data_IF_167999736688
#
_entry.id   IF_167999736688
#
_cell.length_a   1.000
_cell.length_b   1.000
_cell.length_c   1.000
_cell.angle_alpha   90.00
_cell.angle_beta   90.00
_cell.angle_gamma   90.00
#
_symmetry.space_group_name_H-M   'P 1'
#
loop_
_entity.id
_entity.type
_entity.pdbx_description
1 polymer ?
#
# COMPACT_ATOMS: atom_id res chain seq x y z
N UNK A 1 -22.28 8.85 -7.10
CA UNK A 1 -21.99 7.55 -6.82
C UNK A 1 -20.88 7.49 -5.52
N UNK A 2 -21.52 6.84 -4.41
CA UNK A 2 -20.64 6.22 -3.39
C UNK A 2 -20.13 5.01 -3.16
N UNK A 3 -18.83 4.57 -3.89
CA UNK A 3 -18.28 3.60 -3.59
C UNK A 3 -17.49 3.61 -2.69
N UNK A 4 -18.10 2.69 -1.77
CA UNK A 4 -17.23 2.21 -0.62
C UNK A 4 -16.02 2.04 -0.64
N UNK A 5 -15.24 2.58 0.15
CA UNK A 5 -13.74 2.87 0.33
C UNK A 5 -13.11 1.33 0.46
N UNK A 6 -14.23 0.18 1.25
CA UNK A 6 -13.74 -1.25 1.78
C UNK A 6 -13.70 -1.75 0.52
N UNK A 7 -15.01 -1.50 -0.84
CA UNK A 7 -15.44 -2.42 -2.22
C UNK A 7 -14.38 -1.68 -2.69
N UNK A 8 -13.65 -0.72 -2.94
CA UNK A 8 -12.36 0.04 -3.94
C UNK A 8 -11.60 -0.47 -3.31
N UNK A 9 -11.14 -0.80 -2.38
CA UNK A 9 -9.84 -1.60 -1.55
C UNK A 9 -10.05 -3.02 -2.30
N UNK A 10 -11.49 -3.77 -2.52
CA UNK A 10 -10.84 -4.93 -3.18
C UNK A 10 -11.08 -5.51 -4.62
N UNK A 11 -11.99 -4.42 -5.11
CA UNK A 11 -11.80 -4.44 -6.59
C UNK A 11 -10.42 -4.25 -7.28
N UNK A 12 -9.40 -3.75 -6.99
CA UNK A 12 -8.23 -3.88 -7.19
C UNK A 12 -7.28 -5.31 -6.91
N UNK A 13 -7.64 -6.36 -5.73
CA UNK A 13 -7.26 -7.55 -5.49
C UNK A 13 -7.87 -8.41 -6.16
N UNK A 14 -9.52 -8.13 -6.61
CA UNK A 14 -10.03 -9.04 -7.78
C UNK A 14 -9.57 -8.89 -9.67
N UNK A 15 -9.35 -7.72 -9.65
CA UNK A 15 -9.11 -7.29 -11.20
C UNK A 15 -7.42 -7.27 -11.44
N UNK A 16 -6.38 -6.97 -10.75
CA UNK A 16 -5.06 -7.00 -10.90
C UNK A 16 -4.57 -8.40 -11.23
N UNK A 17 -5.43 -9.83 -10.38
CA UNK A 17 -4.82 -11.42 -11.22
C UNK A 17 -5.50 -11.61 -12.56
N UNK A 18 -6.56 -10.48 -13.14
CA UNK A 18 -7.07 -11.15 -14.46
C UNK A 18 -5.87 -10.84 -15.75
N UNK A 19 -5.02 -9.36 -15.26
CA UNK A 19 -4.12 -8.88 -15.95
C UNK A 19 -2.76 -9.30 -16.02
N UNK A 20 -2.48 -9.95 -14.71
CA UNK A 20 -1.07 -10.27 -14.50
C UNK A 20 -1.07 -12.07 -14.60
N UNK A 21 -2.19 -12.63 -14.98
CA UNK A 21 -2.35 -13.93 -15.22
C UNK A 21 -2.14 -14.98 -13.64
N UNK A 22 -2.80 -14.64 -13.11
CA UNK A 22 -2.58 -14.57 -11.30
C UNK A 22 -1.46 -15.10 -10.60
N UNK A 23 -1.39 -16.21 -9.94
CA UNK A 23 -0.34 -16.26 -8.79
C UNK A 23 0.12 -17.27 -9.22
N UNK A 24 1.65 -17.28 -9.87
CA UNK A 24 2.38 -18.51 -10.28
C UNK A 24 3.43 -19.36 -9.29
N UNK A 25 2.91 -18.81 -8.02
CA UNK A 25 4.25 -19.18 -6.80
C UNK A 25 3.35 -18.80 -5.98
N UNK A 26 3.73 -19.45 -4.50
CA UNK A 26 3.26 -18.68 -2.95
C UNK A 26 4.16 -17.30 -2.72
N UNK A 27 5.90 -17.34 -2.96
CA UNK A 27 6.00 -15.81 -2.57
C UNK A 27 5.94 -14.66 -3.75
N UNK A 28 5.35 -15.11 -4.91
CA UNK A 28 4.89 -14.07 -5.68
C UNK A 28 3.41 -13.73 -5.15
N UNK A 29 2.61 -14.29 -4.65
CA UNK A 29 1.17 -14.23 -4.21
C UNK A 29 1.56 -13.43 -2.95
N UNK A 30 2.45 -13.34 -1.37
CA UNK A 30 3.29 -13.04 -0.51
C UNK A 30 3.36 -11.41 -1.48
N UNK A 31 4.42 -11.22 -1.88
CA UNK A 31 4.71 -10.20 -2.57
C UNK A 31 3.89 -9.24 -2.84
N UNK A 32 3.33 -9.88 -3.79
CA UNK A 32 2.06 -8.69 -4.34
C UNK A 32 1.25 -8.32 -3.40
N UNK A 33 0.61 -8.83 -2.56
CA UNK A 33 -0.37 -8.94 -1.14
C UNK A 33 0.28 -7.77 -0.65
N UNK A 34 1.59 -7.68 -0.12
CA UNK A 34 2.25 -7.06 0.71
C UNK A 34 2.17 -5.55 0.11
N UNK A 35 2.88 -5.62 -1.04
CA UNK A 35 2.80 -4.34 -1.53
C UNK A 35 1.59 -3.51 -2.12
N UNK A 36 0.30 -4.49 -2.32
CA UNK A 36 -0.71 -3.47 -2.42
C UNK A 36 -1.09 -3.40 -1.10
N UNK A 37 -0.47 -3.62 0.05
CA UNK A 37 -1.65 -3.12 1.59
C UNK A 37 -0.53 -2.02 1.65
N UNK A 38 0.70 -2.01 1.08
CA UNK A 38 1.78 -0.68 1.06
C UNK A 38 1.54 0.11 0.40
N UNK A 39 1.33 0.20 -0.65
CA UNK A 39 0.34 0.91 -1.90
C UNK A 39 -0.58 1.99 -1.46
N UNK A 40 -1.58 1.22 -1.00
CA UNK A 40 -2.46 1.75 -0.71
C UNK A 40 -2.31 2.23 0.63
N UNK A 41 -1.57 2.06 1.62
CA UNK A 41 -1.44 2.55 2.69
C UNK A 41 -0.48 3.99 2.42
N UNK A 42 0.28 4.05 1.74
CA UNK A 42 0.87 5.29 1.02
C UNK A 42 0.01 6.44 0.71
N UNK A 43 -0.71 5.60 -0.52
CA UNK A 43 -2.44 6.75 -0.91
C UNK A 43 -2.77 7.06 0.26
N UNK A 44 -3.24 6.56 1.27
CA UNK A 44 -4.22 6.72 2.55
C UNK A 44 -3.71 7.80 2.91
N UNK A 45 -2.15 7.93 3.07
CA UNK A 45 -1.11 8.37 3.89
C UNK A 45 -0.68 10.10 2.66
N UNK A 46 -1.06 10.25 1.29
CA UNK A 46 -0.55 10.77 0.98
C UNK A 46 0.63 11.01 0.75
N UNK A 47 1.56 10.11 0.85
CA UNK A 47 2.83 9.47 -0.04
C UNK A 47 2.76 9.16 -1.14
N UNK A 48 3.68 9.33 -1.81
CA UNK A 48 4.00 8.44 -3.04
C UNK A 48 4.87 7.04 -2.95
N UNK A 49 4.39 6.18 -3.26
CA UNK A 49 4.74 4.78 -3.12
C UNK A 49 6.29 4.33 -3.37
N UNK A 50 6.38 5.09 -4.61
CA UNK A 50 7.86 4.51 -5.52
C UNK A 50 8.88 5.54 -4.47
N UNK A 51 8.51 6.76 -4.12
CA UNK A 51 9.55 7.54 -2.93
C UNK A 51 9.61 6.79 -1.64
N UNK A 52 8.50 6.13 -1.21
CA UNK A 52 8.49 5.59 -0.15
C UNK A 52 9.27 4.13 0.06
N UNK A 53 9.07 3.32 -0.99
CA UNK A 53 10.12 2.10 -1.44
C UNK A 53 11.53 2.34 -1.60
N UNK A 54 11.88 3.63 -2.67
CA UNK A 54 13.23 3.81 -2.62
C UNK A 54 13.85 4.70 -1.03
N UNK A 55 12.90 5.26 -0.16
CA UNK A 55 13.55 5.64 0.89
C UNK A 55 13.74 4.06 1.74
N UNK A 56 13.05 2.85 1.29
CA UNK A 56 13.28 2.00 2.34
C UNK A 56 14.63 0.75 1.55
N UNK A 57 14.74 1.29 0.21
CA UNK A 57 16.19 0.47 -0.31
C UNK A 57 16.99 1.40 -0.27
N UNK A 58 17.22 2.55 -0.09
CA UNK A 58 18.91 3.52 0.28
C UNK A 58 18.78 3.57 1.58
N UNK A 59 17.27 3.24 2.74
CA UNK A 59 17.98 3.24 4.28
C UNK A 59 18.18 4.58 5.09
N UNK A 60 17.44 5.49 3.77
CA UNK A 60 18.32 7.06 4.04
C UNK A 60 17.11 7.73 4.81
N UNK A 61 16.09 7.44 5.40
CA UNK A 61 14.74 7.44 5.91
C UNK A 61 13.98 9.02 5.99
N UNK A 62 14.82 9.26 4.56
CA UNK A 62 13.51 10.43 3.98
C UNK A 62 11.92 10.26 3.99
N UNK A 63 11.47 8.87 4.00
CA UNK A 63 9.91 9.05 3.94
C UNK A 63 10.53 8.02 5.52
N UNK A 64 9.13 8.66 7.21
CA UNK A 64 9.73 7.70 8.26
C UNK A 64 8.52 6.09 7.84
N UNK A 65 9.08 5.36 8.66
CA UNK A 65 8.01 4.07 8.60
C UNK A 65 6.32 4.53 8.84
N UNK A 66 5.89 3.74 7.57
CA UNK A 66 4.28 3.84 7.74
C UNK A 66 3.82 4.22 9.02
N UNK A 67 3.53 2.99 10.25
CA UNK A 67 3.35 3.38 11.49
C UNK A 67 3.37 4.55 12.09
N UNK A 68 4.42 4.89 11.99
CA UNK A 68 4.76 6.23 12.73
C UNK A 68 3.67 7.34 12.06
N UNK A 69 3.85 7.27 10.91
CA UNK A 69 2.78 8.18 10.26
C UNK A 69 1.56 7.87 10.46
N UNK A 70 1.49 7.13 10.15
CA UNK A 70 -0.45 6.57 11.11
C UNK A 70 -0.63 6.84 12.59
N UNK A 71 0.52 6.82 13.36
CA UNK A 71 0.11 7.00 14.87
C UNK A 71 0.41 8.63 14.72
N UNK A 72 1.25 9.67 14.26
CA UNK A 72 1.58 11.23 13.95
C UNK A 72 -0.87 11.53 13.59
N UNK A 73 -0.60 11.07 12.10
CA UNK A 73 -1.99 11.84 12.03
C UNK A 73 -3.44 11.03 13.27
N UNK A 74 -3.29 10.18 13.47
CA UNK A 74 -4.24 9.88 14.56
C UNK A 74 -4.17 10.78 15.90
N UNK A 75 -3.04 11.16 16.18
CA UNK A 75 -2.70 11.86 16.92
C UNK A 75 -3.43 13.74 16.98
N UNK A 76 -3.11 13.95 15.58
CA UNK A 76 -3.39 15.11 15.23
C UNK A 76 -4.69 15.47 14.91
N UNK A 77 -5.82 13.77 14.94
CA UNK A 77 -7.10 14.05 14.59
C UNK A 77 -8.16 14.29 15.94
N UNK A 78 -7.21 14.44 16.97
CA UNK A 78 -7.51 14.46 18.31
C UNK A 78 -7.83 15.66 18.65
#
# INVERSE_FOLDING_TARGET
MHNNEAESDIREYVTRPKISGGTRSEAGRRARDTFVGLKKTCRKLGISFWHFLISRLRGDGQIPPLPDVIRAKALAVT
#
